data_IF_921151787562
#
_entry.id   IF_921151787562
#
_cell.length_a   1.000
_cell.length_b   1.000
_cell.length_c   1.000
_cell.angle_alpha   90.00
_cell.angle_beta   90.00
_cell.angle_gamma   90.00
#
_symmetry.space_group_name_H-M   'P 1'
#
loop_
_entity.id
_entity.type
_entity.pdbx_description
1 polymer ?
#
# COMPACT_ATOMS: atom_id res chain seq x y z
N UNK A 1 -17.04 24.71 10.81
CA UNK A 1 -15.71 24.59 10.57
C UNK A 1 -15.16 23.49 11.35
N UNK A 2 -14.88 22.43 10.89
CA UNK A 2 -14.14 21.56 12.14
C UNK A 2 -12.67 21.90 11.71
N UNK A 3 -12.01 22.80 13.29
CA UNK A 3 -11.03 23.41 13.59
C UNK A 3 -10.18 22.05 13.63
N UNK A 4 -9.31 21.35 13.32
CA UNK A 4 -8.44 19.79 13.53
C UNK A 4 -7.24 21.08 14.04
N UNK A 5 -6.76 20.80 15.32
CA UNK A 5 -5.60 21.01 15.86
C UNK A 5 -4.80 20.55 14.92
N UNK A 6 -3.64 21.90 15.02
CA UNK A 6 -2.50 21.59 13.89
C UNK A 6 -1.81 20.51 14.32
N UNK A 7 -1.59 19.63 15.37
CA UNK A 7 -0.85 18.64 15.45
C UNK A 7 -2.01 17.64 14.83
N UNK A 8 -3.27 17.78 14.43
CA UNK A 8 -3.69 16.32 14.08
C UNK A 8 -3.24 16.22 12.42
N UNK A 9 -3.15 17.69 12.21
CA UNK A 9 -2.88 17.76 10.65
C UNK A 9 -1.39 17.60 10.17
N UNK A 10 -0.32 18.23 11.18
CA UNK A 10 0.71 17.41 10.99
C UNK A 10 0.75 15.71 11.00
N UNK A 11 0.37 14.99 11.95
CA UNK A 11 0.12 13.62 12.02
C UNK A 11 -0.41 12.68 10.70
N UNK A 12 -1.67 13.86 10.24
CA UNK A 12 -2.47 13.43 9.13
C UNK A 12 -1.46 13.42 7.55
N UNK A 13 -0.80 14.78 7.57
CA UNK A 13 0.30 14.56 6.65
C UNK A 13 1.23 13.63 6.56
N UNK A 14 1.76 13.63 7.83
CA UNK A 14 2.80 12.60 7.94
C UNK A 14 2.15 10.79 7.42
N UNK A 15 1.17 10.72 8.05
CA UNK A 15 0.08 9.53 7.21
C UNK A 15 0.50 9.21 6.17
N UNK A 16 -0.03 10.58 5.55
CA UNK A 16 -0.02 10.69 3.90
C UNK A 16 1.49 10.40 3.42
N UNK A 17 2.56 10.89 3.48
CA UNK A 17 3.24 10.74 3.27
C UNK A 17 4.18 9.39 2.94
N UNK A 18 3.81 8.56 4.40
CA UNK A 18 4.07 7.46 4.24
C UNK A 18 3.08 6.61 3.58
N UNK A 19 2.38 6.57 3.52
CA UNK A 19 1.02 6.34 2.54
C UNK A 19 1.33 6.00 1.29
N UNK A 20 1.73 6.96 0.91
CA UNK A 20 2.42 7.56 -0.66
C UNK A 20 3.68 6.26 -1.47
N UNK A 21 4.59 5.97 -0.18
CA UNK A 21 5.75 5.27 -0.39
C UNK A 21 5.14 3.95 -0.38
N UNK A 22 4.29 4.03 0.45
CA UNK A 22 3.83 2.00 0.92
C UNK A 22 3.00 1.48 -0.13
N UNK A 23 2.33 2.20 -0.82
CA UNK A 23 1.81 1.96 -2.30
C UNK A 23 2.30 1.85 -3.30
N UNK A 24 3.41 3.27 -3.48
CA UNK A 24 4.30 3.06 -4.64
C UNK A 24 5.32 1.77 -4.78
N UNK A 25 5.56 1.31 -3.38
CA UNK A 25 6.43 0.10 -3.72
C UNK A 25 5.68 -0.83 -3.15
N UNK A 26 4.40 -0.91 -2.51
CA UNK A 26 3.56 -2.21 -2.30
C UNK A 26 2.74 -2.37 -3.35
N UNK A 27 2.58 -2.04 -4.08
CA UNK A 27 1.22 -1.86 -5.17
C UNK A 27 1.97 -3.66 -6.47
N UNK A 28 3.13 -3.60 -6.30
CA UNK A 28 3.74 -4.66 -7.36
C UNK A 28 3.74 -5.63 -6.87
N UNK A 29 4.37 -6.16 -5.63
CA UNK A 29 3.97 -7.02 -4.71
C UNK A 29 3.03 -7.70 -4.94
N UNK A 30 1.84 -7.13 -3.97
CA UNK A 30 0.50 -7.15 -3.80
C UNK A 30 -0.58 -7.62 -5.11
N UNK A 31 -0.20 -7.17 -6.16
CA UNK A 31 -0.91 -7.54 -7.74
C UNK A 31 -0.47 -8.93 -7.98
N UNK A 32 1.04 -9.08 -7.76
CA UNK A 32 1.96 -10.39 -8.22
C UNK A 32 1.38 -11.43 -7.21
N UNK A 33 1.56 -11.03 -6.05
CA UNK A 33 1.08 -11.92 -4.89
C UNK A 33 -0.96 -12.52 -4.91
N UNK A 34 -1.56 -11.78 -5.70
CA UNK A 34 -3.00 -11.74 -6.26
C UNK A 34 -3.24 -12.70 -7.17
N UNK A 35 -2.33 -12.30 -8.00
CA UNK A 35 -1.96 -13.17 -9.57
C UNK A 35 -1.75 -15.00 -9.28
N UNK A 36 -0.36 -14.81 -8.10
CA UNK A 36 0.03 -16.30 -7.48
C UNK A 36 -1.32 -16.92 -7.06
N UNK A 37 -1.67 -16.60 -6.08
CA UNK A 37 -2.86 -17.08 -5.11
C UNK A 37 -4.28 -17.77 -6.04
N UNK A 38 -5.02 -16.84 -7.13
CA UNK A 38 -5.88 -16.67 -7.89
C UNK A 38 -5.80 -17.60 -9.23
N UNK A 39 -4.76 -18.16 -9.54
CA UNK A 39 -4.23 -19.18 -10.82
C UNK A 39 -4.18 -19.95 -10.85
N UNK A 40 -5.08 -20.79 -11.25
CA UNK A 40 -4.86 -21.98 -11.70
C UNK A 40 -4.73 -23.05 -13.23
N UNK A 41 -3.35 -23.29 -12.82
CA UNK A 41 -2.57 -23.90 -11.57
C UNK A 41 -1.32 -22.92 -11.57
N UNK A 42 -1.67 -23.10 -10.24
CA UNK A 42 -0.60 -21.93 -9.66
C UNK A 42 0.94 -21.96 -10.48
N UNK A 43 1.50 -20.80 -10.50
CA UNK A 43 2.75 -20.46 -11.09
C UNK A 43 3.62 -20.85 -10.51
N UNK A 44 5.26 -21.46 -10.93
CA UNK A 44 6.41 -21.67 -10.19
C UNK A 44 7.41 -20.53 -10.11
N UNK A 45 7.88 -20.05 -8.80
CA UNK A 45 8.51 -19.23 -8.16
C UNK A 45 9.39 -19.24 -9.07
N UNK A 46 10.26 -20.16 -9.52
CA UNK A 46 11.22 -20.62 -9.70
C UNK A 46 10.92 -21.86 -10.85
N UNK A 47 11.86 -21.93 -11.53
CA UNK A 47 12.43 -22.64 -12.76
C UNK A 47 12.84 -23.94 -12.43
#
# INVERSE_FOLDING_TARGET
>A
MVNFSEETKERISKVIDISRVAVHYGYLPLIIYLGYTYSEPRPQLFK
#
